data_IF_509988681008
#
_entry.id   IF_509988681008
#
_cell.length_a   1.000
_cell.length_b   1.000
_cell.length_c   1.000
_cell.angle_alpha   90.00
_cell.angle_beta   90.00
_cell.angle_gamma   90.00
#
_symmetry.space_group_name_H-M   'P 1'
#
loop_
_entity.id
_entity.type
_entity.pdbx_description
1 polymer ?
#
# COMPACT_ATOMS: atom_id res chain seq x y z
N UNK A 1 9.20 -22.41 3.56
CA UNK A 1 8.54 -21.60 2.79
C UNK A 1 8.96 -19.67 2.32
N UNK A 2 9.29 -19.91 1.06
CA UNK A 2 10.48 -18.45 0.52
C UNK A 2 9.59 -16.89 1.21
N UNK A 3 10.00 -16.66 1.44
CA UNK A 3 9.64 -15.01 1.92
C UNK A 3 9.58 -13.92 0.76
N UNK A 4 8.35 -13.19 0.33
CA UNK A 4 7.61 -12.34 -0.53
C UNK A 4 8.82 -11.62 -0.67
N UNK A 5 9.42 -10.69 -1.81
CA UNK A 5 10.13 -9.74 -2.00
C UNK A 5 9.10 -8.45 -1.87
N UNK A 6 9.71 -7.10 -1.78
CA UNK A 6 8.86 -5.79 -0.95
C UNK A 6 9.17 -4.84 -2.74
N UNK A 7 8.79 -4.39 -3.52
CA UNK A 7 8.87 -3.60 -4.78
C UNK A 7 8.27 -2.36 -4.00
N UNK A 8 8.80 -1.05 -3.76
CA UNK A 8 8.05 0.26 -3.97
C UNK A 8 8.32 1.12 -5.19
N UNK A 9 7.53 1.16 -5.75
CA UNK A 9 7.05 2.03 -6.91
C UNK A 9 7.08 3.65 -6.59
N UNK A 10 7.54 4.01 -7.65
CA UNK A 10 8.01 5.91 -7.60
C UNK A 10 8.04 6.03 -6.54
N UNK A 11 7.63 7.19 -5.96
CA UNK A 11 8.16 7.86 -4.22
C UNK A 11 7.58 7.41 -3.12
N UNK A 12 6.79 5.90 -3.79
CA UNK A 12 5.87 5.19 -2.25
C UNK A 12 6.69 5.48 -1.15
N UNK A 13 7.93 4.70 -1.29
CA UNK A 13 8.86 4.36 0.01
C UNK A 13 9.16 5.92 0.84
N UNK A 14 10.00 7.02 -0.34
CA UNK A 14 9.66 8.20 0.05
C UNK A 14 8.32 8.44 1.54
N UNK A 15 7.33 8.34 0.79
CA UNK A 15 6.16 8.85 1.18
C UNK A 15 5.94 8.17 2.68
N UNK A 16 6.14 6.80 2.79
CA UNK A 16 5.60 6.02 3.55
C UNK A 16 6.95 6.43 4.93
N UNK A 17 8.21 6.52 4.27
CA UNK A 17 9.20 7.71 5.90
C UNK A 17 8.69 8.41 6.17
N UNK A 18 7.92 8.94 5.75
CA UNK A 18 7.60 10.85 6.12
C UNK A 18 6.36 10.40 7.30
N UNK A 19 5.61 9.37 7.39
CA UNK A 19 4.61 9.20 8.26
C UNK A 19 5.34 8.83 10.04
N UNK A 20 4.53 9.81 11.09
CA UNK A 20 5.03 9.77 12.60
C UNK A 20 5.33 8.32 12.94
N UNK A 21 6.35 8.43 13.16
CA UNK A 21 7.49 6.67 13.52
C UNK A 21 6.17 5.76 14.54
N UNK A 22 5.36 5.83 14.95
CA UNK A 22 4.51 4.61 15.25
C UNK A 22 3.05 4.38 14.35
N UNK A 23 3.46 4.71 13.31
CA UNK A 23 2.22 4.77 12.07
C UNK A 23 3.15 4.10 11.30
N UNK A 24 4.36 4.80 10.49
CA UNK A 24 4.89 3.79 9.95
C UNK A 24 5.28 2.30 10.07
N UNK A 25 5.94 2.33 11.53
CA UNK A 25 6.01 0.65 12.17
C UNK A 25 5.13 -0.17 11.88
N UNK A 26 3.73 0.48 12.04
CA UNK A 26 2.61 -0.46 11.90
C UNK A 26 2.52 -0.69 10.40
N UNK A 27 2.61 0.14 9.23
CA UNK A 27 2.89 -0.19 8.06
C UNK A 27 3.60 -1.45 7.91
N UNK A 28 4.82 -0.83 8.32
CA UNK A 28 6.39 -1.74 8.30
C UNK A 28 5.90 -3.60 8.53
N UNK A 29 5.57 -3.29 9.61
CA UNK A 29 5.37 -5.12 10.58
C UNK A 29 4.02 -5.23 10.01
N UNK A 30 3.20 -4.40 8.86
CA UNK A 30 1.87 -5.35 8.03
C UNK A 30 2.95 -6.02 7.12
N UNK A 31 3.72 -5.30 6.48
CA UNK A 31 3.90 -5.49 5.26
C UNK A 31 5.24 -6.72 5.62
N UNK A 32 5.69 -7.00 6.34
CA UNK A 32 6.84 -8.18 7.05
C UNK A 32 6.39 -9.69 7.19
N UNK A 33 4.78 -9.33 8.19
CA UNK A 33 3.79 -10.21 8.17
C UNK A 33 3.33 -10.78 6.43
N UNK A 34 2.81 -10.14 5.79
CA UNK A 34 2.75 -10.63 4.47
C UNK A 34 3.88 -11.30 3.38
N UNK A 35 4.82 -11.01 3.82
CA UNK A 35 6.02 -11.03 3.34
C UNK A 35 6.21 -13.11 3.63
N UNK A 36 5.93 -13.25 4.85
CA UNK A 36 6.05 -14.57 5.78
C UNK A 36 4.74 -15.14 5.24
N UNK A 37 3.91 -14.81 4.13
CA UNK A 37 2.74 -15.41 4.33
C UNK A 37 1.61 -15.17 5.58
N UNK A 38 2.13 -14.08 6.43
CA UNK A 38 0.82 -14.28 7.13
C UNK A 38 -0.25 -13.11 7.40
N UNK A 39 -1.27 -13.33 7.76
CA UNK A 39 -2.13 -12.19 7.70
C UNK A 39 -1.71 -10.94 8.82
N UNK A 40 -1.80 -9.75 7.79
CA UNK A 40 -1.14 -8.49 8.00
C UNK A 40 -2.04 -7.83 9.50
N UNK A 41 -1.65 -7.43 10.45
CA UNK A 41 -2.22 -7.12 11.82
C UNK A 41 -3.49 -5.83 11.45
N UNK A 42 -2.61 -4.74 10.47
CA UNK A 42 -3.82 -3.80 10.13
C UNK A 42 -5.10 -4.06 9.57
N UNK A 43 -5.60 -3.18 9.40
CA UNK A 43 -7.15 -3.13 8.86
C UNK A 43 -7.01 -3.20 7.12
N UNK A 44 -7.35 -3.73 6.40
CA UNK A 44 -6.90 -4.15 4.87
C UNK A 44 -8.34 -4.19 4.33
N UNK A 45 -8.44 -3.33 3.37
CA UNK A 45 -9.44 -2.98 2.44
C UNK A 45 -8.89 -3.45 0.85
N UNK A 46 -10.14 -4.02 -0.08
CA UNK A 46 -9.72 -4.37 -1.19
C UNK A 46 -9.97 -2.39 -2.00
N UNK A 47 -9.58 -2.35 -3.09
CA UNK A 47 -9.95 -1.00 -3.66
C UNK A 47 -10.30 -1.20 -4.98
N UNK A 48 -11.41 -1.39 -5.15
CA UNK A 48 -11.92 -1.58 -6.50
C UNK A 48 -11.97 -0.81 -7.67
N UNK A 49 -11.59 -1.27 -8.66
CA UNK A 49 -11.24 -0.32 -9.90
C UNK A 49 -10.28 0.27 -10.39
N UNK A 50 -8.80 0.09 -9.34
CA UNK A 50 -7.69 0.19 -9.80
C UNK A 50 -6.45 -0.52 -10.16
N UNK A 51 -7.17 -1.44 -10.06
CA UNK A 51 -6.41 -2.94 -10.64
C UNK A 51 -6.85 -4.40 -9.81
N UNK A 52 -6.36 -5.66 -10.25
CA UNK A 52 -7.03 -6.40 -9.97
C UNK A 52 -6.22 -6.74 -8.55
N UNK A 53 -7.13 -7.10 -7.33
CA UNK A 53 -6.10 -7.64 -6.53
C UNK A 53 -5.93 -6.11 -5.25
N UNK A 54 -5.73 -4.99 -5.78
CA UNK A 54 -5.54 -3.78 -5.19
C UNK A 54 -5.84 -4.11 -4.02
N UNK A 55 -5.07 -3.75 -2.88
CA UNK A 55 -5.33 -3.51 -1.37
C UNK A 55 -4.98 -2.14 -0.48
N UNK A 56 -5.55 -1.71 0.18
CA UNK A 56 -5.35 -0.71 0.94
C UNK A 56 -4.85 -1.17 2.75
N UNK A 57 -3.77 -1.16 2.98
CA UNK A 57 -3.57 -1.14 4.74
C UNK A 57 -4.15 0.08 5.04
N UNK A 58 -5.29 0.29 6.27
CA UNK A 58 -5.81 1.66 6.59
C UNK A 58 -5.34 1.68 8.47
N UNK A 59 -5.08 3.07 8.38
CA UNK A 59 -5.16 3.68 10.07
C UNK A 59 -5.72 4.80 10.14
N UNK A 60 -6.69 4.48 10.62
CA UNK A 60 -7.77 5.69 10.31
C UNK A 60 -7.54 6.67 11.93
N UNK A 61 -8.04 8.07 11.61
CA UNK A 61 -7.88 8.88 12.55
C UNK A 61 -7.78 10.26 11.90
N UNK A 62 -7.31 11.32 12.64
CA UNK A 62 -7.07 12.77 11.93
C UNK A 62 -6.02 13.47 12.05
N UNK A 63 -4.87 13.23 10.82
CA UNK A 63 -5.49 12.51 9.78
C UNK A 63 -4.95 11.23 9.56
N UNK A 64 -6.18 10.68 8.33
CA UNK A 64 -5.97 8.93 8.51
C UNK A 64 -4.63 8.94 7.56
N UNK A 65 -3.84 7.59 7.62
CA UNK A 65 -3.22 7.03 7.01
C UNK A 65 -3.45 5.82 5.98
N UNK A 66 -2.56 5.90 4.65
CA UNK A 66 -3.19 5.08 3.78
C UNK A 66 -1.66 4.33 3.41
N UNK A 67 -1.88 2.99 3.08
CA UNK A 67 -0.44 2.26 2.14
C UNK A 67 -1.24 1.56 1.05
N UNK A 68 -0.83 1.75 -0.34
CA UNK A 68 -1.34 1.02 -1.29
C UNK A 68 -1.16 -0.07 -1.97
N UNK A 69 -1.15 -1.73 -2.01
CA UNK A 69 -0.44 -2.62 -2.26
C UNK A 69 -1.51 -3.75 -2.93
N UNK A 70 -0.20 -4.15 -4.18
CA UNK A 70 -0.92 -5.94 -4.70
C UNK A 70 0.04 -7.05 -4.36
N UNK A 71 -0.30 -7.88 -4.51
CA UNK A 71 0.62 -8.95 -4.23
C UNK A 71 0.43 -9.63 -5.66
N UNK A 72 1.67 -9.67 -6.54
CA UNK A 72 1.88 -10.67 -7.61
C UNK A 72 2.90 -11.25 -8.04
N UNK A 73 2.87 -12.44 -8.57
CA UNK A 73 4.06 -13.44 -8.73
C UNK A 73 4.93 -13.55 -7.62
N UNK A 74 4.54 -13.51 -5.89
CA UNK A 74 5.01 -13.77 -4.63
C UNK A 74 6.07 -12.40 -4.57
N UNK A 75 5.65 -11.10 -5.18
CA UNK A 75 6.26 -10.08 -4.71
C UNK A 75 4.79 -9.05 -4.16
N UNK A 76 5.32 -8.16 -3.33
CA UNK A 76 5.02 -7.49 -2.95
C UNK A 76 4.98 -5.98 -3.39
N UNK A 77 3.91 -5.39 -4.54
CA UNK A 77 4.12 -4.07 -4.87
C UNK A 77 3.64 -3.28 -4.36
N UNK A 78 4.02 -2.32 -3.86
CA UNK A 78 3.65 -1.16 -2.72
C UNK A 78 3.54 0.10 -3.54
N UNK A 79 2.50 0.53 -4.30
CA UNK A 79 2.31 1.74 -5.07
C UNK A 79 1.89 2.90 -4.71
N UNK A 80 1.77 3.06 -3.10
CA UNK A 80 1.57 4.29 -2.84
C UNK A 80 1.21 4.29 -1.60
N UNK A 81 1.83 5.73 -1.18
CA UNK A 81 1.29 5.88 0.37
C UNK A 81 0.91 7.49 0.44
N UNK A 82 -0.01 8.01 1.46
CA UNK A 82 -0.49 9.01 1.60
C UNK A 82 -1.35 9.01 2.80
N UNK A 83 -1.79 10.21 2.61
CA UNK A 83 -2.37 10.91 4.36
C UNK A 83 -3.68 11.67 3.82
N UNK A 84 -4.79 10.90 4.41
CA UNK A 84 -5.93 11.29 3.98
C UNK A 84 -6.97 11.71 5.06
N UNK A 85 -6.74 13.39 4.75
CA UNK A 85 -7.40 14.34 5.40
C UNK A 85 -8.93 14.90 5.03
N UNK A 86 -9.77 13.97 3.96
CA UNK A 86 -11.04 14.30 3.93
C UNK A 86 -11.87 12.93 3.76
N UNK A 87 -12.81 13.29 3.74
CA UNK A 87 -13.94 12.11 3.28
C UNK A 87 -13.62 12.10 1.54
N UNK A 88 -13.60 10.59 1.31
CA UNK A 88 -14.01 10.50 -0.39
C UNK A 88 -12.57 10.13 -0.68
N UNK A 89 -12.58 9.70 -2.15
CA UNK A 89 -11.00 9.61 -2.46
C UNK A 89 -10.75 10.87 -3.36
N UNK A 90 -9.48 10.76 -3.31
CA UNK A 90 -8.97 12.28 -4.52
C UNK A 90 -8.62 11.08 -5.23
N UNK A 91 -8.97 12.00 -6.84
CA UNK A 91 -9.06 11.36 -7.82
C UNK A 91 -7.92 11.12 -8.01
N UNK A 92 -6.51 12.36 -7.51
CA UNK A 92 -5.28 12.05 -7.96
C UNK A 92 -4.24 11.18 -7.08
N UNK A 93 -5.16 10.74 -5.89
CA UNK A 93 -4.22 9.41 -5.48
C UNK A 93 -4.63 8.11 -6.46
N UNK A 94 -6.21 7.87 -6.83
CA UNK A 94 -6.68 7.00 -7.32
C UNK A 94 -5.53 7.34 -8.98
N UNK A 95 -5.25 7.78 -9.85
CA UNK A 95 -4.97 8.23 -10.89
C UNK A 95 -3.17 7.55 -10.81
N UNK A 96 -2.65 7.96 -9.51
CA UNK A 96 -1.78 7.64 -9.36
C UNK A 96 -1.53 6.25 -8.94
N UNK A 97 -2.32 5.63 -8.55
CA UNK A 97 -2.32 4.44 -8.23
C UNK A 97 -2.49 3.29 -9.31
N UNK A 98 -3.46 3.47 -10.21
CA UNK A 98 -3.82 3.11 -11.60
C UNK A 98 -2.46 3.03 -12.27
N UNK A 99 -1.94 3.96 -12.68
CA UNK A 99 -0.32 4.21 -13.44
C UNK A 99 0.28 3.48 -13.15
N UNK A 100 0.92 3.38 -11.52
CA UNK A 100 2.07 2.48 -11.61
C UNK A 100 1.43 0.75 -11.08
N UNK A 101 -0.08 0.53 -11.01
CA UNK A 101 -0.10 -0.47 -11.50
C UNK A 101 0.13 -0.80 -12.69
N UNK A 102 -0.48 -0.44 -13.86
CA UNK A 102 -0.12 -0.47 -15.11
C UNK A 102 1.44 -0.87 -15.71
N UNK A 103 2.14 0.30 -14.73
CA UNK A 103 3.25 -0.37 -15.30
C UNK A 103 4.05 -1.32 -14.31
N UNK A 104 3.36 -2.17 -13.86
CA UNK A 104 3.69 -3.40 -13.08
C UNK A 104 3.30 -4.59 -14.48
N UNK A 105 2.16 -4.38 -14.59
CA UNK A 105 1.68 -5.16 -15.92
C UNK A 105 2.48 -5.01 -17.25
N UNK A 106 3.03 -4.23 -17.52
CA UNK A 106 4.12 -3.83 -18.57
C UNK A 106 5.35 -4.28 -18.74
N UNK A 107 5.91 -4.70 -17.66
CA UNK A 107 7.21 -5.18 -17.34
C UNK A 107 7.38 -6.45 -17.49
#
# INVERSE_FOLDING_TARGET
MKKKDVVFHGNSEKQLHKFPQPKLEKFVYSLVQLQHGMKASLKTNPLHGLGDGVMEFVQNGKPAYRCVYVVLDDVIHVLHAFVKTSDGTDSKHENTIKERYKNIKKG
#
